data_IF_970809098926
#
_entry.id   IF_970809098926
#
_cell.length_a   1.000
_cell.length_b   1.000
_cell.length_c   1.000
_cell.angle_alpha   90.00
_cell.angle_beta   90.00
_cell.angle_gamma   90.00
#
_symmetry.space_group_name_H-M   'P 1'
#
loop_
_entity.id
_entity.type
_entity.pdbx_description
1 polymer ?
#
# COMPACT_ATOMS: atom_id res chain seq x y z
N UNK A 1 -1.38 61.67 8.58
CA UNK A 1 -2.51 59.86 7.69
C UNK A 1 -3.81 60.78 8.56
N UNK A 2 -4.93 60.57 7.87
CA UNK A 2 -6.40 60.82 8.54
C UNK A 2 -6.07 59.64 9.74
N UNK A 3 -7.18 60.32 10.86
CA UNK A 3 -7.33 59.36 11.57
C UNK A 3 -8.48 58.31 11.35
N UNK A 4 -8.45 57.12 12.00
CA UNK A 4 -8.77 56.04 11.18
C UNK A 4 -10.33 56.07 12.40
N UNK A 5 -11.57 55.92 12.02
CA UNK A 5 -12.89 56.21 13.09
C UNK A 5 -13.63 55.20 12.88
N UNK A 6 -13.54 53.99 14.08
CA UNK A 6 -14.26 52.57 14.08
C UNK A 6 -15.60 52.41 14.86
N UNK A 7 -16.55 52.23 14.41
CA UNK A 7 -18.11 51.86 15.36
C UNK A 7 -17.16 50.54 16.44
N UNK A 8 -18.16 50.85 17.56
CA UNK A 8 -17.84 50.34 18.42
C UNK A 8 -18.15 48.39 17.70
N UNK A 9 -19.07 48.39 17.34
CA UNK A 9 -19.47 47.29 15.88
C UNK A 9 -18.07 46.50 15.12
N UNK A 10 -17.52 47.75 14.48
CA UNK A 10 -16.15 47.18 13.87
C UNK A 10 -14.85 47.32 14.73
N UNK A 11 -14.98 47.74 15.70
CA UNK A 11 -13.66 47.12 17.18
C UNK A 11 -14.11 46.23 17.01
N UNK A 12 -15.46 45.73 17.79
CA UNK A 12 -15.40 44.14 18.20
C UNK A 12 -15.49 43.00 17.19
N UNK A 13 -15.64 43.22 16.12
CA UNK A 13 -15.42 42.76 15.10
C UNK A 13 -13.68 42.32 14.54
N UNK A 14 -13.10 42.86 14.44
CA UNK A 14 -11.47 43.29 14.33
C UNK A 14 -11.47 42.20 15.67
N UNK A 15 -11.52 43.00 17.02
CA UNK A 15 -10.96 41.94 17.90
C UNK A 15 -11.44 40.46 17.76
N UNK A 16 -12.48 40.11 17.24
CA UNK A 16 -13.07 38.93 17.31
C UNK A 16 -12.26 37.93 16.12
N UNK A 17 -12.03 38.72 14.98
CA UNK A 17 -11.21 38.31 14.08
C UNK A 17 -9.52 38.35 14.76
N UNK A 18 -8.96 39.19 15.43
CA UNK A 18 -7.63 39.28 15.75
C UNK A 18 -7.80 37.62 16.60
N UNK A 19 -8.35 37.29 17.30
CA UNK A 19 -8.48 36.10 18.43
C UNK A 19 -8.47 35.21 17.58
N UNK A 20 -9.12 34.94 16.75
CA UNK A 20 -9.60 33.54 15.67
C UNK A 20 -8.31 33.50 14.63
N UNK A 21 -7.64 34.32 14.12
CA UNK A 21 -6.45 34.25 13.57
C UNK A 21 -5.34 33.68 14.10
N UNK A 22 -4.50 32.91 13.55
CA UNK A 22 -3.59 32.38 13.71
C UNK A 22 -1.93 32.77 12.44
N UNK A 23 -2.69 33.96 11.80
CA UNK A 23 -1.67 34.60 10.82
C UNK A 23 -1.30 35.88 11.48
N UNK A 24 0.14 35.61 11.90
CA UNK A 24 0.68 36.73 12.75
C UNK A 24 0.68 37.95 11.81
N UNK A 25 0.70 37.76 10.88
CA UNK A 25 0.78 39.26 9.44
C UNK A 25 -0.63 39.82 9.52
N UNK A 26 -1.67 38.99 9.74
CA UNK A 26 -3.03 39.37 9.82
C UNK A 26 -3.47 40.15 11.32
N UNK A 27 -2.87 39.04 12.31
CA UNK A 27 -3.01 39.94 13.54
C UNK A 27 -2.63 41.17 14.02
N UNK A 28 -1.14 41.23 13.20
CA UNK A 28 -0.07 42.30 13.19
C UNK A 28 -1.21 44.08 12.44
N UNK A 29 -1.65 43.69 11.55
CA UNK A 29 -3.20 44.32 10.58
C UNK A 29 -3.87 45.32 11.25
N UNK A 30 -4.23 44.45 11.87
CA UNK A 30 -5.63 44.39 13.11
C UNK A 30 -5.27 45.14 14.16
N UNK A 31 -4.29 45.11 14.72
CA UNK A 31 -3.47 45.65 16.08
C UNK A 31 -3.28 46.92 14.89
N UNK A 32 -2.31 47.36 14.05
CA UNK A 32 -2.34 48.36 13.62
C UNK A 32 -3.53 49.65 13.32
N UNK A 33 -4.44 49.36 12.75
CA UNK A 33 -5.95 49.24 12.69
C UNK A 33 -6.52 50.26 14.23
N UNK A 34 -6.62 49.01 15.39
CA UNK A 34 -7.55 49.03 16.37
C UNK A 34 -6.33 50.44 17.09
N UNK A 35 -5.67 49.92 17.25
CA UNK A 35 -4.48 51.29 18.28
C UNK A 35 -4.40 52.31 17.45
N UNK A 36 -4.42 52.80 16.00
CA UNK A 36 -4.63 54.17 15.11
C UNK A 36 -6.05 54.50 15.22
N UNK A 37 -7.04 53.81 15.84
CA UNK A 37 -8.64 54.66 16.13
C UNK A 37 -8.48 54.49 17.68
N UNK A 38 -7.66 54.41 18.00
CA UNK A 38 -7.63 54.86 19.78
C UNK A 38 -6.61 55.66 20.13
N UNK A 39 -6.03 56.69 18.65
CA UNK A 39 -5.62 57.74 18.78
C UNK A 39 -3.62 57.85 19.00
N UNK A 40 -3.07 56.10 19.03
CA UNK A 40 -1.94 56.38 18.58
C UNK A 40 -0.99 57.30 17.14
N UNK A 41 0.00 57.00 17.38
CA UNK A 41 0.69 57.50 16.52
C UNK A 41 1.31 56.21 15.59
N UNK A 42 1.73 56.44 14.16
CA UNK A 42 2.29 55.28 13.13
C UNK A 42 3.38 54.85 13.79
N UNK A 43 4.07 55.99 14.61
CA UNK A 43 5.77 55.79 15.13
C UNK A 43 5.28 55.04 16.52
N UNK A 44 4.34 55.27 17.26
CA UNK A 44 4.18 54.50 18.52
C UNK A 44 3.79 53.09 18.07
N UNK A 45 2.87 52.92 17.21
CA UNK A 45 2.65 51.84 16.58
C UNK A 45 3.54 50.79 16.15
N UNK A 46 4.71 51.84 15.44
CA UNK A 46 5.51 50.73 14.68
C UNK A 46 6.57 50.42 16.05
N UNK A 47 7.06 50.84 16.79
CA UNK A 47 7.70 50.92 18.15
C UNK A 47 6.80 49.25 18.70
N UNK A 48 5.33 49.05 18.97
CA UNK A 48 4.85 48.32 20.03
C UNK A 48 4.84 47.52 19.13
N UNK A 49 4.80 47.45 17.69
CA UNK A 49 5.04 45.84 16.70
C UNK A 49 6.04 45.90 16.31
N UNK A 50 6.76 46.80 16.35
CA UNK A 50 8.49 46.17 16.44
C UNK A 50 8.47 46.65 14.37
N UNK A 51 8.00 47.25 13.94
CA UNK A 51 7.84 47.36 12.30
C UNK A 51 8.36 48.43 12.01
N UNK A 52 8.74 49.18 10.96
CA UNK A 52 9.23 50.13 10.22
C UNK A 52 7.83 50.97 10.37
N UNK A 53 7.83 51.96 10.19
CA UNK A 53 6.80 53.14 10.70
C UNK A 53 6.05 53.30 8.92
N UNK A 54 6.73 53.13 7.89
CA UNK A 54 6.31 52.97 6.64
C UNK A 54 5.40 52.17 6.44
N UNK A 55 5.54 50.57 6.87
CA UNK A 55 4.97 49.40 7.04
C UNK A 55 4.01 49.90 7.94
N UNK A 56 3.86 50.17 9.01
CA UNK A 56 2.61 50.86 9.63
C UNK A 56 1.79 51.95 8.85
N UNK A 57 2.33 52.75 8.11
CA UNK A 57 1.52 53.77 7.06
C UNK A 57 1.10 53.00 5.83
N UNK A 58 1.79 52.67 5.28
CA UNK A 58 1.28 51.29 4.52
C UNK A 58 -0.10 50.57 4.52
N UNK A 59 -0.32 49.70 6.16
CA UNK A 59 -0.88 49.15 6.53
C UNK A 59 -2.12 49.59 6.67
N UNK A 60 -2.40 50.83 7.06
CA UNK A 60 -2.99 51.89 7.36
C UNK A 60 -3.93 52.42 6.34
N UNK A 61 -3.05 52.59 5.20
CA UNK A 61 -3.64 53.10 3.91
C UNK A 61 -4.33 51.77 3.02
N UNK A 62 -3.98 50.91 3.45
CA UNK A 62 -4.38 49.83 2.75
C UNK A 62 -6.16 49.32 3.01
N UNK A 63 -5.91 49.64 4.85
CA UNK A 63 -7.11 49.38 5.32
C UNK A 63 -8.52 50.55 5.14
N UNK A 64 -7.42 51.58 5.06
CA UNK A 64 -8.89 52.62 4.82
C UNK A 64 -9.39 52.93 2.76
N UNK A 65 -8.45 52.10 2.31
CA UNK A 65 -8.97 52.08 1.13
C UNK A 65 -9.58 51.10 0.32
N UNK A 66 -9.22 49.66 1.30
CA UNK A 66 -9.72 48.48 0.74
C UNK A 66 -9.93 47.62 1.84
N UNK A 67 -10.25 48.06 3.29
CA UNK A 67 -10.96 47.16 4.55
C UNK A 67 -9.41 45.84 4.51
N UNK A 68 -8.43 46.33 3.98
CA UNK A 68 -7.41 45.22 3.78
C UNK A 68 -6.26 44.64 4.80
N UNK A 69 -6.83 43.09 5.72
CA UNK A 69 -6.62 42.79 6.50
C UNK A 69 -5.56 41.98 6.37
N UNK A 70 -4.80 41.11 5.34
CA UNK A 70 -4.26 40.35 4.85
C UNK A 70 -3.38 40.47 4.10
N UNK A 71 -2.03 39.55 3.61
CA UNK A 71 -1.40 40.42 2.41
C UNK A 71 -2.36 39.51 1.46
N UNK A 72 -1.79 39.71 -0.07
CA UNK A 72 -2.49 39.38 -0.83
C UNK A 72 -1.12 37.76 -0.95
N UNK A 73 -0.87 36.72 -0.01
CA UNK A 73 -0.05 36.03 -0.83
C UNK A 73 -0.66 35.24 -1.93
N UNK A 74 -0.11 35.83 -2.83
CA UNK A 74 -0.04 34.45 -4.40
C UNK A 74 0.23 33.53 -4.20
N UNK A 75 -0.49 32.30 -4.11
CA UNK A 75 -0.37 31.02 -4.56
C UNK A 75 0.17 31.01 -6.17
N UNK A 76 1.39 29.81 -6.28
CA UNK A 76 1.44 30.01 -7.24
C UNK A 76 0.42 29.45 -8.25
N UNK A 77 0.09 30.04 -9.57
CA UNK A 77 -1.02 29.30 -9.92
C UNK A 77 -0.52 27.96 -10.93
N UNK A 78 -1.21 26.97 -11.04
CA UNK A 78 -0.74 25.76 -11.72
C UNK A 78 -0.47 26.85 -13.40
N UNK A 79 0.22 25.90 -13.87
CA UNK A 79 1.10 26.14 -15.33
C UNK A 79 0.07 25.48 -16.66
N UNK A 80 -0.92 24.38 -16.01
CA UNK A 80 -2.05 23.86 -16.85
C UNK A 80 -3.16 24.79 -16.30
N UNK A 81 -3.82 24.81 -17.52
CA UNK A 81 -5.58 24.96 -16.91
C UNK A 81 -6.43 23.78 -16.53
N UNK A 82 -7.20 24.62 -16.51
CA UNK A 82 -8.20 23.14 -15.78
C UNK A 82 -8.50 22.07 -16.33
N UNK A 83 -8.34 22.31 -17.91
CA UNK A 83 -8.89 21.38 -19.01
C UNK A 83 -7.89 20.44 -19.49
N UNK A 84 -6.66 21.07 -19.86
CA UNK A 84 -5.57 20.22 -19.81
C UNK A 84 -4.98 19.81 -18.17
N UNK A 85 -5.50 19.99 -16.72
CA UNK A 85 -5.72 19.39 -16.04
C UNK A 85 -6.49 18.08 -15.89
N UNK A 86 -7.57 18.17 -16.20
CA UNK A 86 -8.42 16.91 -16.67
C UNK A 86 -7.80 15.64 -17.33
N UNK A 87 -7.43 16.42 -18.58
CA UNK A 87 -6.79 15.65 -19.45
C UNK A 87 -5.44 15.34 -19.00
N UNK A 88 -4.82 15.67 -17.96
CA UNK A 88 -3.43 14.94 -17.28
C UNK A 88 -4.12 13.84 -16.76
N UNK A 89 -4.93 14.12 -15.79
CA UNK A 89 -5.72 13.39 -14.92
C UNK A 89 -5.67 12.44 -15.46
N UNK A 90 -6.72 11.97 -16.44
CA UNK A 90 -7.18 11.00 -16.82
C UNK A 90 -6.71 10.53 -17.59
N UNK A 91 -5.69 10.75 -18.27
CA UNK A 91 -3.92 9.92 -18.84
C UNK A 91 -3.71 9.41 -18.05
N UNK A 92 -2.59 9.95 -16.95
CA UNK A 92 -1.70 9.28 -16.04
C UNK A 92 -2.47 7.96 -15.33
N UNK A 93 -3.68 8.38 -15.17
CA UNK A 93 -4.50 7.34 -14.69
C UNK A 93 -4.82 5.79 -15.20
N UNK A 94 -4.66 5.55 -16.60
CA UNK A 94 -4.69 5.01 -17.63
C UNK A 94 -3.15 4.08 -17.94
N UNK A 95 -2.67 5.53 -17.85
CA UNK A 95 -1.06 5.18 -17.71
C UNK A 95 -0.10 4.89 -16.96
N UNK A 96 0.34 4.09 -16.34
CA UNK A 96 1.40 3.75 -15.49
C UNK A 96 2.80 4.46 -15.69
N UNK A 97 3.25 5.66 -15.40
CA UNK A 97 4.32 6.01 -15.35
C UNK A 97 5.33 5.63 -14.30
N UNK A 98 6.73 5.00 -14.40
CA UNK A 98 7.49 4.70 -13.71
C UNK A 98 8.30 5.74 -13.22
N UNK A 99 8.52 6.96 -13.66
CA UNK A 99 9.75 8.49 -13.17
C UNK A 99 8.54 9.09 -13.97
N UNK A 100 8.46 10.11 -13.19
CA UNK A 100 8.21 11.61 -13.20
C UNK A 100 8.29 12.50 -14.39
N UNK A 101 9.59 12.20 -14.96
CA UNK A 101 10.19 12.85 -15.62
C UNK A 101 8.99 12.77 -17.23
N UNK A 102 9.18 11.46 -17.43
CA UNK A 102 8.25 11.05 -18.51
C UNK A 102 6.75 11.50 -18.76
N UNK A 103 6.18 12.10 -17.62
CA UNK A 103 5.07 12.71 -17.41
C UNK A 103 5.42 14.38 -17.48
N UNK A 104 6.43 14.79 -17.24
CA UNK A 104 6.78 15.97 -17.31
C UNK A 104 7.08 15.60 -19.41
N UNK A 105 7.98 15.17 -19.79
CA UNK A 105 7.60 14.84 -21.53
C UNK A 105 6.90 15.20 -22.04
N UNK A 106 5.58 14.06 -21.47
CA UNK A 106 4.41 14.31 -21.69
C UNK A 106 3.37 15.59 -21.90
N UNK A 107 4.00 16.11 -20.83
CA UNK A 107 2.83 17.60 -20.92
C UNK A 107 3.96 19.03 -21.73
N UNK A 108 4.88 18.00 -21.93
CA UNK A 108 5.92 19.41 -22.39
C UNK A 108 5.74 19.06 -23.90
N UNK A 109 5.59 18.10 -24.66
CA UNK A 109 5.05 17.76 -25.81
C UNK A 109 3.51 18.23 -26.50
N UNK A 110 2.76 17.67 -25.48
CA UNK A 110 1.06 17.73 -26.02
C UNK A 110 0.95 19.28 -25.65
N UNK A 111 1.35 20.13 -24.91
CA UNK A 111 1.03 21.52 -24.26
C UNK A 111 2.40 22.40 -24.72
N UNK A 112 3.70 22.32 -24.92
CA UNK A 112 4.46 22.81 -24.74
C UNK A 112 4.53 23.78 -23.38
N UNK A 113 4.47 22.70 -22.32
CA UNK A 113 4.47 23.46 -21.21
C UNK A 113 5.67 22.95 -20.81
N UNK A 114 6.34 23.80 -19.84
CA UNK A 114 7.91 23.31 -18.68
C UNK A 114 7.40 22.95 -17.13
N UNK A 115 7.41 22.05 -16.97
CA UNK A 115 7.33 21.28 -15.49
C UNK A 115 9.07 20.97 -15.21
N UNK A 116 9.27 21.15 -13.87
CA UNK A 116 10.75 20.92 -13.41
C UNK A 116 9.89 19.11 -12.67
N UNK A 117 10.33 18.39 -11.90
CA UNK A 117 10.41 17.30 -11.43
C UNK A 117 9.56 17.67 -10.11
N UNK A 118 10.15 18.88 -9.34
CA UNK A 118 9.97 18.86 -8.14
C UNK A 118 8.37 19.37 -8.29
N UNK A 119 8.29 20.66 -9.04
CA UNK A 119 7.05 20.91 -9.53
C UNK A 119 6.00 19.74 -9.67
N UNK A 120 6.27 19.29 -10.66
CA UNK A 120 5.06 17.67 -11.22
C UNK A 120 4.98 17.09 -9.64
N UNK A 121 5.87 16.62 -9.06
CA UNK A 121 5.37 16.28 -7.98
C UNK A 121 4.72 17.07 -7.13
N UNK A 122 5.15 18.17 -6.83
CA UNK A 122 3.81 19.10 -6.02
C UNK A 122 2.34 18.94 -6.58
N UNK A 123 2.40 19.34 -7.53
CA UNK A 123 1.38 19.10 -8.34
C UNK A 123 0.58 17.45 -8.04
N UNK A 124 1.03 16.76 -8.41
CA UNK A 124 0.39 15.01 -8.26
C UNK A 124 -0.03 15.10 -7.40
N UNK A 125 0.57 15.60 -5.95
CA UNK A 125 0.59 15.33 -4.35
C UNK A 125 -0.76 16.12 -4.13
N UNK A 126 -1.08 17.52 -5.05
CA UNK A 126 -2.05 18.42 -4.89
C UNK A 126 -3.22 17.82 -5.15
N UNK A 127 -3.14 17.11 -6.59
CA UNK A 127 -4.03 16.39 -7.03
C UNK A 127 -4.39 15.23 -6.62
N UNK A 128 -4.28 14.47 -5.54
CA UNK A 128 -4.63 13.58 -4.64
C UNK A 128 -3.39 12.48 -5.19
N UNK A 129 -2.11 12.44 -6.69
CA UNK A 129 -1.69 11.01 -6.80
C UNK A 129 -0.73 11.42 -5.22
N UNK A 130 -0.41 9.70 -5.10
CA UNK A 130 0.64 8.85 -4.37
C UNK A 130 1.89 8.09 -5.06
N UNK A 131 2.70 8.23 -4.54
CA UNK A 131 3.84 6.98 -5.76
C UNK A 131 3.99 5.81 -4.67
N UNK A 132 3.30 4.80 -5.28
CA UNK A 132 2.95 3.32 -4.67
C UNK A 132 3.52 2.08 -5.56
N UNK A 133 4.22 0.95 -5.23
CA UNK A 133 4.66 0.16 -5.97
C UNK A 133 3.20 -0.31 -6.69
N UNK A 134 3.07 -0.65 -7.87
CA UNK A 134 1.96 -1.62 -8.31
C UNK A 134 1.43 -3.05 -7.84
N UNK A 135 0.48 -3.54 -7.48
CA UNK A 135 0.21 -4.72 -6.99
C UNK A 135 0.16 -5.21 -8.51
N UNK A 136 1.28 -6.28 -8.27
CA UNK A 136 1.61 -7.85 -9.57
C UNK A 136 -0.04 -8.43 -9.01
N UNK A 137 -0.84 -8.45 -10.17
CA UNK A 137 -1.52 -9.82 -9.91
C UNK A 137 -0.99 -10.61 -11.01
N UNK A 138 -0.99 -12.08 -11.12
CA UNK A 138 -0.59 -12.81 -11.84
C UNK A 138 -0.65 -13.04 -13.13
N UNK A 139 -0.98 -12.75 -13.93
CA UNK A 139 -1.24 -12.62 -15.82
C UNK A 139 -2.32 -13.75 -16.33
N UNK A 140 -2.17 -14.88 -15.41
CA UNK A 140 -2.75 -16.18 -15.82
C UNK A 140 -3.74 -16.59 -15.00
N UNK A 141 -4.38 -15.73 -14.24
CA UNK A 141 -5.35 -16.46 -13.88
C UNK A 141 -7.21 -16.45 -14.65
N UNK A 142 -6.91 -17.73 -14.77
CA UNK A 142 -8.57 -17.85 -15.42
C UNK A 142 -9.35 -17.86 -14.22
N UNK A 143 -10.15 -16.42 -14.47
CA UNK A 143 -11.58 -16.55 -13.64
C UNK A 143 -12.66 -17.70 -13.65
N UNK A 144 -12.79 -18.16 -14.49
CA UNK A 144 -13.97 -19.07 -14.82
C UNK A 144 -13.60 -20.32 -14.23
N UNK A 145 -12.38 -20.81 -14.47
CA UNK A 145 -11.60 -22.02 -13.95
C UNK A 145 -11.52 -21.67 -12.27
N UNK A 146 -11.10 -21.20 -12.20
CA UNK A 146 -11.20 -20.52 -10.41
C UNK A 146 -12.59 -20.54 -10.06
N UNK A 147 -13.90 -19.88 -10.72
CA UNK A 147 -15.49 -19.81 -10.24
C UNK A 147 -15.72 -21.56 -9.99
N UNK A 148 -15.48 -22.18 -11.49
CA UNK A 148 -16.03 -23.45 -11.25
C UNK A 148 -15.17 -24.38 -10.37
N UNK A 149 -13.90 -24.37 -9.69
CA UNK A 149 -13.11 -25.08 -8.93
C UNK A 149 -13.86 -24.64 -7.36
N UNK A 150 -13.80 -23.37 -7.13
CA UNK A 150 -14.81 -22.91 -6.00
C UNK A 150 -16.22 -23.74 -5.76
N UNK A 151 -16.66 -23.66 -6.98
CA UNK A 151 -18.40 -24.59 -7.14
C UNK A 151 -18.63 -25.58 -6.58
N UNK A 152 -17.13 -26.62 -7.26
CA UNK A 152 -17.15 -27.81 -7.18
C UNK A 152 -16.45 -28.30 -5.72
N UNK A 153 -15.63 -27.69 -5.19
CA UNK A 153 -14.98 -27.48 -3.59
C UNK A 153 -16.37 -27.32 -2.69
N UNK A 154 -17.16 -26.17 -3.43
CA UNK A 154 -18.07 -26.20 -2.33
C UNK A 154 -19.12 -27.27 -2.10
N UNK A 155 -19.55 -27.51 -3.23
CA UNK A 155 -20.34 -29.12 -3.40
C UNK A 155 -19.47 -29.91 -2.79
N UNK A 156 -18.16 -30.25 -2.70
CA UNK A 156 -17.68 -31.22 -2.15
C UNK A 156 -17.91 -31.62 -0.76
N UNK A 157 -17.53 -30.02 -0.45
CA UNK A 157 -17.33 -30.10 1.25
C UNK A 157 -18.45 -30.36 2.00
N UNK A 158 -19.99 -29.54 0.92
CA UNK A 158 -20.93 -29.68 0.94
C UNK A 158 -21.35 -31.57 1.05
N UNK A 159 -21.25 -32.33 0.77
CA UNK A 159 -21.35 -33.66 0.65
C UNK A 159 -20.69 -34.84 1.57
N UNK A 160 -19.48 -34.04 2.03
CA UNK A 160 -18.40 -34.88 2.66
C UNK A 160 -19.09 -35.63 3.48
N UNK A 161 -19.11 -36.74 3.69
CA UNK A 161 -19.44 -37.34 5.03
C UNK A 161 -18.55 -37.53 6.42
N UNK A 162 -18.94 -38.15 7.78
CA UNK A 162 -18.54 -37.95 8.63
C UNK A 162 -17.05 -38.87 8.72
N UNK A 163 -16.74 -40.05 7.40
CA UNK A 163 -15.74 -40.72 7.17
C UNK A 163 -15.07 -40.85 6.24
N UNK A 164 -15.20 -39.59 5.63
CA UNK A 164 -14.43 -39.31 4.63
C UNK A 164 -13.45 -37.82 4.84
N UNK A 165 -12.52 -37.02 4.30
CA UNK A 165 -11.56 -36.50 5.06
C UNK A 165 -11.52 -35.44 3.63
N UNK A 166 -10.90 -34.31 3.73
CA UNK A 166 -10.49 -33.27 2.55
C UNK A 166 -9.64 -32.53 3.05
N UNK A 167 -8.05 -33.14 2.47
CA UNK A 167 -6.65 -32.60 3.18
C UNK A 167 -6.40 -31.15 1.30
N UNK A 168 -5.60 -30.56 2.37
CA UNK A 168 -4.79 -29.81 1.16
C UNK A 168 -3.19 -29.65 0.64
N UNK A 169 -2.67 -30.11 0.06
CA UNK A 169 -1.46 -30.68 -0.06
C UNK A 169 -0.56 -29.80 -0.68
N UNK A 170 0.38 -28.99 -0.81
CA UNK A 170 1.57 -28.40 -1.26
C UNK A 170 2.89 -28.55 -0.69
N UNK A 171 4.06 -28.25 -1.73
CA UNK A 171 5.17 -28.23 -1.36
C UNK A 171 6.18 -27.23 -1.28
N UNK A 172 6.81 -26.93 -0.23
CA UNK A 172 7.31 -26.22 0.21
C UNK A 172 9.35 -26.00 0.06
N UNK A 173 10.15 -24.75 -0.31
CA UNK A 173 11.59 -25.30 -0.29
C UNK A 173 12.02 -24.34 0.09
N UNK A 174 12.11 -24.24 1.72
CA UNK A 174 12.28 -23.06 2.16
C UNK A 174 14.07 -23.35 2.16
N UNK A 175 14.92 -22.04 2.29
CA UNK A 175 16.57 -21.86 1.72
C UNK A 175 16.85 -21.76 3.62
N UNK A 176 17.62 -22.00 3.21
CA UNK A 176 19.20 -21.75 5.09
C UNK A 176 19.68 -19.95 4.66
N UNK A 177 19.46 -19.94 3.19
CA UNK A 177 19.84 -18.59 3.09
C UNK A 177 19.69 -17.20 4.06
N UNK A 178 20.39 -16.54 4.53
CA UNK A 178 20.12 -15.33 5.04
C UNK A 178 19.40 -14.34 4.18
N UNK A 179 18.33 -13.85 4.67
CA UNK A 179 17.64 -12.74 4.09
C UNK A 179 17.26 -11.77 4.60
N UNK A 180 18.54 -10.33 3.87
CA UNK A 180 18.37 -9.40 4.54
C UNK A 180 16.78 -8.54 4.45
N UNK A 181 16.20 -7.83 5.43
CA UNK A 181 15.30 -7.40 5.68
C UNK A 181 15.15 -6.22 5.94
N UNK A 182 14.52 -4.78 5.47
CA UNK A 182 14.65 -3.66 6.46
C UNK A 182 14.52 -3.68 7.95
N UNK A 183 15.68 -3.03 8.55
CA UNK A 183 15.85 -2.33 9.54
C UNK A 183 16.05 -1.40 10.06
N UNK A 184 16.02 -0.30 10.57
CA UNK A 184 16.23 0.92 11.32
C UNK A 184 17.61 1.30 11.58
N UNK A 185 18.61 1.79 10.35
CA UNK A 185 19.32 1.93 10.07
C UNK A 185 19.96 3.57 10.21
N UNK A 186 20.89 4.15 10.82
CA UNK A 186 21.23 5.38 11.01
C UNK A 186 21.19 6.01 9.48
N UNK A 187 20.78 7.18 9.14
CA UNK A 187 20.51 7.60 7.89
C UNK A 187 21.95 8.32 7.60
N UNK A 188 23.10 8.01 6.33
CA UNK A 188 23.99 7.89 6.51
C UNK A 188 25.23 6.99 6.70
N UNK A 189 24.48 6.01 7.40
CA UNK A 189 25.81 4.73 7.74
C UNK A 189 25.34 3.56 7.14
N UNK A 190 25.81 2.93 6.36
CA UNK A 190 26.13 1.31 6.34
C UNK A 190 26.31 0.63 7.34
N UNK A 191 25.40 -0.57 7.25
CA UNK A 191 25.12 -1.38 8.51
C UNK A 191 25.53 -2.81 7.67
N UNK A 192 26.97 -3.43 7.52
CA UNK A 192 27.63 -4.70 7.44
C UNK A 192 26.87 -5.74 8.12
N UNK A 193 25.90 -6.66 7.02
CA UNK A 193 25.27 -7.84 8.40
C UNK A 193 26.20 -9.28 7.29
N UNK A 194 26.89 -10.11 7.86
CA UNK A 194 27.41 -11.16 7.45
C UNK A 194 25.97 -12.44 7.14
N UNK A 195 26.20 -12.45 5.59
CA UNK A 195 25.18 -13.42 5.29
C UNK A 195 25.96 -14.71 4.94
N UNK A 196 25.15 -16.17 5.54
CA UNK A 196 26.11 -17.43 5.00
C UNK A 196 25.38 -17.41 3.49
N UNK A 197 26.31 -17.58 2.84
CA UNK A 197 26.39 -18.42 1.29
C UNK A 197 25.90 -19.82 1.13
N UNK A 198 25.17 -20.25 2.61
CA UNK A 198 24.48 -21.34 2.48
C UNK A 198 23.26 -21.22 1.43
N UNK A 199 23.74 -22.68 0.08
CA UNK A 199 22.58 -22.49 -0.31
C UNK A 199 21.63 -24.12 -0.11
N UNK A 200 21.68 -24.28 0.97
CA UNK A 200 20.90 -25.66 1.29
C UNK A 200 19.16 -25.38 1.72
N UNK A 201 18.63 -26.04 0.48
CA UNK A 201 17.05 -26.19 -0.04
C UNK A 201 16.66 -27.15 1.28
N UNK A 202 15.45 -27.04 1.59
CA UNK A 202 15.06 -28.45 2.16
C UNK A 202 14.10 -28.34 1.28
N UNK A 203 13.27 -29.45 1.09
CA UNK A 203 12.11 -30.00 0.74
C UNK A 203 11.00 -30.61 1.35
N UNK A 204 10.30 -29.85 2.04
CA UNK A 204 9.09 -30.10 2.46
C UNK A 204 7.51 -30.47 2.09
N UNK A 205 7.02 -31.50 1.99
CA UNK A 205 5.51 -31.46 1.51
C UNK A 205 4.82 -32.00 2.59
N UNK A 206 3.89 -31.35 2.72
CA UNK A 206 2.64 -31.23 4.03
C UNK A 206 1.49 -31.22 3.28
N UNK A 207 0.52 -31.73 4.35
CA UNK A 207 -0.83 -31.67 3.78
C UNK A 207 -1.63 -31.27 4.75
N UNK A 208 -2.49 -30.63 4.87
CA UNK A 208 -3.48 -30.02 6.16
C UNK A 208 -4.87 -29.99 5.69
N UNK A 209 -5.72 -30.50 7.01
CA UNK A 209 -7.15 -30.17 7.42
C UNK A 209 -7.31 -28.83 7.76
N UNK A 210 -8.27 -28.22 6.96
CA UNK A 210 -8.90 -27.16 7.45
C UNK A 210 -9.59 -26.80 8.81
N UNK A 211 -10.14 -27.95 9.33
CA UNK A 211 -10.79 -27.87 10.69
C UNK A 211 -9.99 -28.14 11.58
N UNK A 212 -9.05 -29.21 11.51
CA UNK A 212 -8.18 -29.65 12.09
C UNK A 212 -6.63 -29.40 11.69
N UNK A 213 -6.13 -28.33 11.70
CA UNK A 213 -4.57 -28.05 11.79
C UNK A 213 -3.30 -28.56 12.74
N UNK A 214 -3.76 -29.51 13.78
CA UNK A 214 -3.41 -30.43 14.71
C UNK A 214 -2.98 -31.13 13.82
N UNK A 215 -4.06 -32.04 12.97
CA UNK A 215 -3.52 -33.13 12.56
C UNK A 215 -2.86 -33.54 11.07
N UNK A 216 -2.21 -31.79 10.90
CA UNK A 216 -1.35 -31.67 9.67
C UNK A 216 -0.32 -32.51 9.80
N UNK A 217 0.12 -33.38 8.19
CA UNK A 217 0.87 -34.51 7.96
C UNK A 217 2.23 -33.65 7.28
N UNK A 218 3.49 -33.72 7.77
CA UNK A 218 4.61 -33.06 6.87
C UNK A 218 5.50 -34.25 7.04
N UNK A 219 6.43 -34.29 5.74
CA UNK A 219 7.40 -35.57 5.44
C UNK A 219 8.47 -34.32 4.60
N UNK A 220 9.45 -34.33 5.04
CA UNK A 220 10.94 -34.06 4.07
C UNK A 220 11.39 -34.80 3.55
N UNK A 221 11.56 -34.54 2.05
CA UNK A 221 12.68 -35.42 0.86
C UNK A 221 13.87 -34.68 0.34
N UNK A 222 14.71 -35.19 -0.25
CA UNK A 222 15.61 -35.05 -0.82
C UNK A 222 15.73 -34.48 -1.98
N UNK A 223 14.80 -34.72 -2.73
CA UNK A 223 13.66 -34.47 -3.92
C UNK A 223 12.47 -34.04 -3.55
N UNK A 224 11.78 -33.54 -4.66
CA UNK A 224 10.38 -33.12 -4.93
C UNK A 224 10.22 -33.76 -5.85
N UNK A 225 9.67 -35.27 -6.17
CA UNK A 225 9.40 -36.24 -7.60
C UNK A 225 8.29 -37.13 -7.24
N UNK A 226 7.42 -37.44 -8.70
CA UNK A 226 6.31 -38.55 -7.99
C UNK A 226 6.59 -39.90 -7.04
N UNK A 227 7.89 -39.94 -6.90
CA UNK A 227 8.09 -41.29 -6.02
C UNK A 227 8.09 -40.87 -4.49
N UNK A 228 8.56 -39.39 -3.88
CA UNK A 228 8.82 -38.72 -3.40
C UNK A 228 6.94 -38.25 -2.48
N UNK A 229 5.92 -38.41 -3.57
CA UNK A 229 4.76 -37.91 -3.83
C UNK A 229 4.06 -39.07 -3.13
N UNK A 230 4.49 -39.90 -3.98
CA UNK A 230 3.86 -41.69 -3.60
C UNK A 230 3.83 -41.69 -1.89
N UNK A 231 5.15 -41.67 -1.90
CA UNK A 231 6.05 -42.25 -0.21
C UNK A 231 4.93 -40.81 0.44
N UNK A 232 4.71 -39.72 0.61
CA UNK A 232 4.24 -38.97 0.91
C UNK A 232 2.43 -39.65 1.67
N UNK A 233 2.40 -39.94 -0.06
CA UNK A 233 0.86 -40.37 0.24
C UNK A 233 0.26 -41.66 1.01
N UNK A 234 1.31 -42.65 1.14
CA UNK A 234 1.38 -44.15 2.03
C UNK A 234 1.20 -43.00 3.54
N UNK A 235 2.19 -41.47 4.06
CA UNK A 235 2.41 -41.36 5.21
C UNK A 235 1.02 -40.80 5.60
N UNK A 236 0.51 -39.88 5.33
CA UNK A 236 -1.00 -39.85 4.79
C UNK A 236 -2.01 -40.27 5.38
N UNK A 237 -1.89 -42.18 4.42
CA UNK A 237 -2.61 -42.43 4.07
C UNK A 237 -2.85 -43.44 5.85
N UNK A 238 -1.33 -43.60 6.24
CA UNK A 238 -1.77 -44.25 7.89
C UNK A 238 -1.62 -42.81 8.45
N UNK A 239 -1.81 -41.64 8.50
CA UNK A 239 -2.01 -40.79 10.01
C UNK A 239 -3.95 -40.71 9.88
N UNK A 240 -4.04 -41.32 8.43
CA UNK A 240 -5.67 -40.99 8.31
C UNK A 240 -6.31 -42.57 7.95
N UNK A 241 -5.91 -43.83 8.40
CA UNK A 241 -5.94 -45.19 8.63
C UNK A 241 -7.75 -45.19 8.81
N UNK A 242 -8.45 -44.53 9.49
CA UNK A 242 -9.89 -44.61 9.55
C UNK A 242 -10.93 -43.98 8.86
N UNK A 243 -10.13 -43.60 7.40
CA UNK A 243 -10.80 -42.40 7.02
C UNK A 243 -11.51 -43.32 5.52
N UNK A 244 -12.48 -43.55 4.94
CA UNK A 244 -12.71 -44.04 4.12
C UNK A 244 -12.31 -43.60 2.39
N UNK A 245 -12.28 -42.56 2.27
CA UNK A 245 -11.52 -42.06 1.46
C UNK A 245 -10.74 -40.74 1.97
N UNK A 246 -9.42 -40.14 1.39
CA UNK A 246 -8.87 -39.06 1.56
C UNK A 246 -8.88 -38.17 0.02
N UNK A 247 -9.79 -37.50 0.39
CA UNK A 247 -9.63 -36.07 -1.14
C UNK A 247 -8.61 -35.34 -0.48
N UNK A 248 -7.58 -35.02 -1.67
CA UNK A 248 -6.54 -34.55 -1.90
C UNK A 248 -6.79 -33.12 -2.73
N UNK A 249 -6.80 -32.31 -2.76
CA UNK A 249 -6.53 -30.62 -3.28
C UNK A 249 -4.85 -30.68 -3.68
N UNK A 250 -4.63 -30.43 -4.68
CA UNK A 250 -2.65 -30.47 -4.91
C UNK A 250 -2.98 -29.15 -6.84
N UNK A 251 -1.50 -28.73 -6.26
CA UNK A 251 -1.54 -28.03 -7.97
C UNK A 251 -1.47 -29.23 -8.94
N UNK A 252 -1.47 -28.46 -10.21
CA UNK A 252 -1.14 -29.14 -11.21
C UNK A 252 0.23 -29.67 -12.14
N UNK A 253 1.34 -29.54 -10.62
CA UNK A 253 2.82 -30.01 -11.31
C UNK A 253 2.61 -31.09 -12.11
N UNK A 254 3.56 -31.27 -13.23
CA UNK A 254 3.31 -32.67 -13.81
C UNK A 254 3.93 -33.86 -13.24
N UNK A 255 4.18 -34.07 -12.07
CA UNK A 255 4.85 -35.23 -11.73
C UNK A 255 3.42 -35.75 -10.58
N UNK A 256 2.34 -34.42 -10.39
CA UNK A 256 1.18 -34.74 -9.58
C UNK A 256 0.26 -35.93 -10.63
N UNK A 257 1.17 -35.54 -11.98
CA UNK A 257 -0.63 -35.90 -12.59
C UNK A 257 0.14 -37.00 -13.57
N UNK A 258 1.35 -37.93 -13.30
CA UNK A 258 1.90 -38.89 -13.85
C UNK A 258 1.23 -39.78 -13.64
N UNK A 259 0.73 -41.02 -14.44
CA UNK A 259 0.03 -42.17 -14.47
C UNK A 259 0.40 -42.94 -12.53
N UNK A 260 2.15 -42.96 -12.67
CA UNK A 260 1.90 -43.84 -11.85
C UNK A 260 1.34 -42.89 -10.07
N UNK A 261 1.45 -41.98 -10.22
CA UNK A 261 1.36 -40.96 -8.98
C UNK A 261 -0.37 -41.61 -8.81
N UNK A 262 -1.59 -41.11 -9.68
CA UNK A 262 -2.62 -41.06 -9.62
C UNK A 262 -2.99 -42.98 -9.80
N UNK A 263 -2.59 -43.54 -10.23
CA UNK A 263 -2.90 -45.23 -10.02
C UNK A 263 -2.48 -45.66 -8.19
N UNK A 264 -1.22 -45.11 -8.13
CA UNK A 264 -1.26 -45.22 -6.51
C UNK A 264 -1.88 -44.59 -5.35
N UNK A 265 -2.32 -43.52 -5.26
CA UNK A 265 -3.28 -42.64 -4.75
C UNK A 265 -4.70 -43.49 -5.06
N UNK A 266 -5.52 -43.50 -6.26
CA UNK A 266 -6.55 -44.63 -5.85
C UNK A 266 -6.13 -45.38 -5.26
N UNK A 267 -5.34 -46.50 -5.63
CA UNK A 267 -5.03 -47.74 -4.53
C UNK A 267 -5.05 -47.56 -3.21
N UNK A 268 -4.76 -46.56 -2.48
CA UNK A 268 -4.25 -45.84 -1.21
C UNK A 268 -6.05 -45.32 -0.88
N UNK A 269 -6.82 -44.95 -1.74
CA UNK A 269 -8.15 -44.41 -0.76
C UNK A 269 -7.89 -43.08 -1.54
N UNK A 270 -7.26 -42.31 -2.23
CA UNK A 270 -6.92 -40.87 -2.41
C UNK A 270 -7.52 -40.47 -3.41
N UNK A 271 -8.45 -39.85 -3.87
CA UNK A 271 -9.11 -38.85 -4.57
C UNK A 271 -8.34 -37.36 -4.80
N UNK A 272 -7.75 -37.61 -5.69
CA UNK A 272 -6.77 -36.36 -6.47
C UNK A 272 -7.77 -35.45 -7.11
N UNK A 273 -8.06 -33.85 -6.66
CA UNK A 273 -8.54 -32.44 -6.88
C UNK A 273 -7.65 -31.65 -7.29
N UNK A 274 -7.38 -31.49 -8.51
CA UNK A 274 -6.22 -30.37 -9.07
C UNK A 274 -6.78 -28.86 -9.02
N UNK A 275 -6.07 -28.09 -8.54
CA UNK A 275 -6.36 -26.61 -8.63
C UNK A 275 -5.72 -26.10 -10.34
N UNK A 276 -6.64 -24.99 -10.49
CA UNK A 276 -6.80 -24.23 -11.67
C UNK A 276 -5.28 -23.68 -11.63
N UNK A 277 -4.34 -23.69 -12.90
CA UNK A 277 -3.32 -23.08 -13.23
C UNK A 277 -2.98 -21.54 -11.93
N UNK A 278 -1.91 -21.55 -11.53
CA UNK A 278 -1.49 -20.24 -10.96
C UNK A 278 -2.96 -19.57 -10.15
N UNK A 279 -3.78 -20.40 -9.31
CA UNK A 279 -4.26 -20.19 -8.05
C UNK A 279 -3.91 -20.42 -6.85
N UNK A 280 -3.04 -20.00 -6.08
CA UNK A 280 -2.29 -19.92 -5.17
C UNK A 280 -3.24 -19.48 -3.78
N UNK A 281 -3.82 -18.51 -4.36
CA UNK A 281 -5.07 -17.88 -3.16
C UNK A 281 -6.34 -19.63 -3.23
N UNK A 282 -6.47 -20.41 -3.72
CA UNK A 282 -7.35 -21.52 -3.65
C UNK A 282 -6.77 -22.45 -2.33
N UNK A 283 -5.32 -22.47 -2.27
CA UNK A 283 -4.90 -23.40 -1.48
C UNK A 283 -4.45 -22.60 -0.14
N UNK A 284 -4.94 -23.15 0.82
CA UNK A 284 -4.66 -22.57 2.33
C UNK A 284 -3.80 -23.41 2.83
N UNK A 285 -3.05 -24.05 2.78
CA UNK A 285 -1.71 -24.68 2.87
C UNK A 285 -0.42 -23.54 2.50
N UNK A 286 -0.82 -22.87 1.47
CA UNK A 286 0.36 -21.93 0.88
C UNK A 286 0.42 -20.45 1.68
N UNK A 287 -0.96 -19.80 3.38
CA UNK A 287 -0.95 -19.84 4.13
C UNK A 287 0.10 -19.93 5.44
N UNK A 288 -0.21 -21.40 5.43
CA UNK A 288 0.51 -21.91 6.55
C UNK A 288 2.07 -21.76 5.82
N UNK A 289 2.63 -22.04 5.13
CA UNK A 289 3.89 -22.29 4.30
C UNK A 289 4.37 -20.37 4.45
N UNK A 290 4.02 -19.29 4.47
CA UNK A 290 4.15 -18.03 4.55
C UNK A 290 3.83 -17.83 6.13
N UNK A 291 3.34 -18.06 7.03
CA UNK A 291 3.81 -18.17 8.57
C UNK A 291 4.69 -18.57 8.90
N UNK A 292 5.11 -19.86 8.20
CA UNK A 292 6.37 -20.65 8.67
C UNK A 292 7.14 -19.94 8.46
N UNK A 293 7.51 -19.79 6.84
CA UNK A 293 8.56 -18.51 7.04
C UNK A 293 8.65 -17.51 7.28
N UNK A 294 8.15 -16.62 7.86
CA UNK A 294 7.69 -15.73 9.02
C UNK A 294 8.52 -15.57 10.08
N UNK A 295 8.28 -17.19 10.87
CA UNK A 295 8.72 -17.35 12.20
C UNK A 295 10.30 -17.84 11.91
N UNK A 296 10.42 -18.98 10.76
CA UNK A 296 11.71 -19.92 10.33
C UNK A 296 12.95 -19.07 10.09
N UNK A 297 12.11 -18.00 9.67
CA UNK A 297 13.32 -16.67 9.01
C UNK A 297 13.39 -15.55 10.03
N UNK A 298 12.88 -15.21 11.02
CA UNK A 298 13.08 -13.79 11.94
C UNK A 298 13.65 -14.66 13.34
N UNK A 299 15.59 -14.69 13.06
CA UNK A 299 16.01 -15.30 14.12
C UNK A 299 17.33 -13.91 13.59
#
# INVERSE_FOLDING_TARGET
MPKIILTDQQKAALESRHKKSQDARECDRIKAVLLRSEGWTPSSIAQALRKSEFTICRHLDDYLKKEKLKPDNGGSESYLNDEQTRQLIEHISEHTYAHTHQIVAYISDRWDIKYTVSGLNKWLHQKGFTYKKPKGVPHKTDADKQAEFVKHYDALKASLPEDEVLLFMDAVHPTQATKITSRWIRKGVDKIINTTGSRTRLNIVGAIELNNLSAAVFDQFKTVNGEAIIKFFRTVRASYASMTVIHMVLDGAGYHRSKEVVEEAEKLGIKLHYLPPYSPNLNPIERLWKVMNEYARNN
#
